data_IF_857191386773
#
_entry.id   IF_857191386773
#
_cell.length_a   1.000
_cell.length_b   1.000
_cell.length_c   1.000
_cell.angle_alpha   90.00
_cell.angle_beta   90.00
_cell.angle_gamma   90.00
#
_symmetry.space_group_name_H-M   'P 1'
#
loop_
_entity.id
_entity.type
_entity.pdbx_description
1 polymer ?
#
# COMPACT_ATOMS: atom_id res chain seq x y z
N UNK A 1 -15.85 17.60 6.65
CA UNK A 1 -15.06 16.24 6.59
C UNK A 1 -13.75 16.68 6.56
N UNK A 2 -12.99 16.03 7.61
CA UNK A 2 -11.58 16.34 7.95
C UNK A 2 -11.35 14.99 8.66
N UNK A 3 -11.40 13.99 7.76
CA UNK A 3 -10.32 12.64 7.97
C UNK A 3 -9.05 12.43 6.82
N UNK A 4 -8.06 11.57 7.39
CA UNK A 4 -7.23 11.46 6.21
C UNK A 4 -7.90 10.32 5.06
N UNK A 5 -7.55 10.60 4.25
CA UNK A 5 -7.87 9.99 2.59
C UNK A 5 -7.26 8.76 2.66
N UNK A 6 -8.39 7.62 2.04
CA UNK A 6 -7.46 6.53 1.90
C UNK A 6 -7.90 6.03 0.49
N UNK A 7 -6.34 5.96 0.12
CA UNK A 7 -6.73 5.15 -1.81
C UNK A 7 -5.50 4.05 -1.93
N UNK A 8 -6.10 3.35 -2.83
CA UNK A 8 -5.45 1.96 -3.21
C UNK A 8 -4.95 2.03 -4.42
N UNK A 9 -3.70 1.37 -4.32
CA UNK A 9 -3.03 1.75 -5.84
C UNK A 9 -2.39 0.14 -5.87
N UNK A 10 -2.99 -0.29 -7.13
CA UNK A 10 -2.22 -1.68 -7.73
C UNK A 10 -1.42 -1.30 -9.30
N UNK A 11 -0.37 -1.58 -8.96
CA UNK A 11 0.93 -1.55 -9.34
C UNK A 11 1.28 -2.56 -10.72
N UNK A 12 1.60 -2.70 -11.75
CA UNK A 12 2.38 -3.70 -12.32
C UNK A 12 3.98 -3.66 -12.26
N UNK A 13 4.50 -4.43 -13.31
CA UNK A 13 5.92 -4.19 -12.73
C UNK A 13 6.72 -2.78 -13.77
N UNK A 14 7.10 -2.21 -12.62
CA UNK A 14 7.58 -0.96 -12.78
C UNK A 14 7.33 0.11 -11.55
N UNK A 15 6.32 -0.04 -11.07
CA UNK A 15 5.89 1.05 -9.47
C UNK A 15 6.35 0.60 -8.37
N UNK A 16 7.73 0.24 -8.51
CA UNK A 16 8.71 -0.36 -7.11
C UNK A 16 9.32 0.94 -6.61
N UNK A 17 9.25 2.21 -7.26
CA UNK A 17 9.93 2.95 -6.23
C UNK A 17 8.58 4.15 -5.45
N UNK A 18 8.69 4.04 -4.34
CA UNK A 18 7.55 5.17 -4.07
C UNK A 18 8.16 5.79 -2.98
N UNK A 19 9.37 6.52 -3.01
CA UNK A 19 10.34 7.01 -1.77
C UNK A 19 9.96 8.25 -1.48
N UNK A 20 8.36 8.45 -2.46
CA UNK A 20 8.22 9.72 -1.69
C UNK A 20 6.60 9.29 -0.65
N UNK A 21 6.58 8.18 -0.05
CA UNK A 21 6.11 7.66 1.07
C UNK A 21 6.79 7.64 2.18
N UNK A 22 6.20 8.05 3.47
CA UNK A 22 6.70 8.24 4.66
C UNK A 22 5.73 7.00 5.43
N UNK A 23 6.58 6.41 6.80
CA UNK A 23 5.69 5.53 7.72
C UNK A 23 6.01 4.51 6.84
N UNK A 24 6.71 3.71 5.56
CA UNK A 24 6.42 2.74 4.99
C UNK A 24 6.48 1.37 6.05
N UNK A 25 5.44 0.69 5.76
CA UNK A 25 4.79 -0.47 6.80
C UNK A 25 4.46 -1.50 5.45
N UNK A 26 5.16 -2.88 5.49
CA UNK A 26 4.76 -4.11 4.92
C UNK A 26 3.93 -5.39 5.20
N UNK A 27 2.70 -5.28 5.12
CA UNK A 27 1.71 -5.72 5.46
C UNK A 27 1.61 -7.32 5.02
N UNK A 28 1.47 -8.57 5.54
CA UNK A 28 1.55 -9.36 4.95
C UNK A 28 0.38 -10.32 5.28
N UNK A 29 -0.85 -10.80 4.19
CA UNK A 29 -1.98 -10.79 4.96
C UNK A 29 -2.84 -12.30 4.04
N UNK A 30 -3.52 -12.92 4.75
CA UNK A 30 -4.29 -14.16 4.14
C UNK A 30 -5.93 -13.01 3.87
N UNK A 31 -6.49 -14.09 2.75
CA UNK A 31 -7.70 -13.73 2.83
C UNK A 31 -8.20 -14.77 2.56
N UNK A 32 -10.21 -14.79 2.55
CA UNK A 32 -10.92 -15.96 2.43
C UNK A 32 -10.75 -16.73 1.09
N UNK A 33 -9.89 -15.83 -0.11
CA UNK A 33 -9.54 -16.17 -1.82
C UNK A 33 -8.25 -16.62 -1.47
N UNK A 34 -7.50 -16.98 -0.89
CA UNK A 34 -6.06 -17.13 -1.16
C UNK A 34 -5.13 -15.51 -0.79
N UNK A 35 -3.75 -16.29 -1.08
CA UNK A 35 -3.10 -15.27 -0.76
C UNK A 35 -2.66 -14.36 -1.80
N UNK A 36 -2.39 -12.74 -1.12
CA UNK A 36 -2.34 -12.00 -2.67
C UNK A 36 -0.95 -12.10 -3.30
N UNK A 37 -0.87 -11.46 -4.55
CA UNK A 37 0.08 -11.52 -5.08
C UNK A 37 1.51 -11.27 -4.30
N UNK A 38 1.80 -10.31 -3.64
CA UNK A 38 2.45 -10.01 -2.83
C UNK A 38 1.81 -9.13 -1.55
N UNK A 39 3.20 -8.63 -0.81
CA UNK A 39 2.87 -8.06 0.48
C UNK A 39 2.49 -6.84 0.39
N UNK A 40 1.56 -6.02 1.45
CA UNK A 40 1.14 -4.29 0.91
C UNK A 40 1.89 -3.94 1.62
N UNK A 41 1.95 -3.05 0.38
CA UNK A 41 2.76 -1.46 1.38
C UNK A 41 1.96 -0.28 1.35
N UNK A 42 2.02 0.13 2.88
CA UNK A 42 1.34 0.91 3.31
C UNK A 42 2.63 1.83 3.38
N UNK A 43 1.70 3.43 3.85
CA UNK A 43 2.45 4.52 4.02
C UNK A 43 1.50 5.67 3.35
N UNK A 44 2.31 7.16 4.47
CA UNK A 44 1.73 8.42 3.85
C UNK A 44 2.37 9.00 2.85
N UNK A 45 1.56 9.75 1.92
CA UNK A 45 1.79 10.80 1.19
C UNK A 45 1.71 12.10 1.22
N UNK A 46 2.62 12.82 1.52
CA UNK A 46 2.52 14.05 2.26
C UNK A 46 1.51 14.47 3.52
N UNK A 47 1.23 13.51 4.11
CA UNK A 47 0.15 14.03 5.71
C UNK A 47 -0.72 14.16 5.41
#
# INVERSE_FOLDING_TARGET
MTGPIRFGVIGGSGVYQMDTLSDVEEVELDTPFGKPSDAYIVGTLHG
#
